data_IF_272839659318
#
_entry.id   IF_272839659318
#
_cell.length_a   1.000
_cell.length_b   1.000
_cell.length_c   1.000
_cell.angle_alpha   90.00
_cell.angle_beta   90.00
_cell.angle_gamma   90.00
#
_symmetry.space_group_name_H-M   'P 1'
#
loop_
_entity.id
_entity.type
_entity.pdbx_description
1 polymer ?
#
# COMPACT_ATOMS: atom_id res chain seq x y z
N UNK A 1 5.01 -4.50 2.47
CA UNK A 1 5.21 -4.40 1.16
C UNK A 1 4.33 -3.05 0.42
N UNK A 2 4.29 -1.97 1.16
CA UNK A 2 3.41 -1.07 0.80
C UNK A 2 4.18 0.38 0.84
N UNK A 3 3.58 1.14 -0.49
CA UNK A 3 4.00 2.65 -0.97
C UNK A 3 3.02 3.65 -0.86
N UNK A 4 3.28 4.61 -1.06
CA UNK A 4 2.18 6.11 -1.20
C UNK A 4 1.30 6.10 -0.34
N UNK A 5 0.13 6.06 -0.60
CA UNK A 5 -1.26 6.19 0.53
C UNK A 5 -1.60 5.08 0.67
N UNK A 6 -2.40 4.33 -0.09
CA UNK A 6 -3.39 3.20 0.75
C UNK A 6 -2.64 2.49 1.52
N UNK A 7 -1.88 1.62 1.54
CA UNK A 7 -1.56 0.87 2.41
C UNK A 7 -0.31 1.64 3.86
N UNK A 8 0.26 2.59 3.23
CA UNK A 8 0.79 2.73 4.47
C UNK A 8 0.11 3.48 5.62
N UNK A 9 -1.31 4.21 4.80
CA UNK A 9 -2.52 4.99 5.59
C UNK A 9 -2.81 3.86 6.93
N UNK A 10 -3.53 2.18 6.45
CA UNK A 10 -3.89 1.37 6.57
C UNK A 10 -3.12 0.78 7.89
N UNK A 11 -1.51 0.77 7.50
CA UNK A 11 -0.86 0.00 8.65
C UNK A 11 -0.37 1.21 9.57
N UNK A 12 -0.39 2.55 9.12
CA UNK A 12 0.11 3.61 10.66
C UNK A 12 -1.45 3.48 11.23
N UNK A 13 -2.43 3.44 10.68
CA UNK A 13 -3.89 2.93 12.16
C UNK A 13 -3.19 1.94 12.68
N UNK A 14 -3.35 0.99 12.26
CA UNK A 14 -2.62 -0.42 13.17
C UNK A 14 -1.70 -0.04 13.84
N UNK A 15 -0.45 0.48 13.77
CA UNK A 15 0.42 0.81 14.33
C UNK A 15 0.07 2.00 15.37
N UNK A 16 -1.00 3.03 15.18
CA UNK A 16 -1.46 3.85 16.39
C UNK A 16 -1.75 2.76 17.21
N UNK A 17 -3.16 1.82 16.57
CA UNK A 17 -3.25 0.84 17.83
C UNK A 17 -2.26 -0.13 18.79
N UNK A 18 -1.23 -0.18 18.46
CA UNK A 18 -0.44 -1.01 18.77
C UNK A 18 0.43 -2.37 18.21
N UNK A 19 -0.12 -1.89 17.01
CA UNK A 19 0.56 -2.99 16.13
C UNK A 19 1.89 -3.05 16.17
N UNK A 20 3.21 -3.77 16.15
CA UNK A 20 4.42 -3.55 15.87
C UNK A 20 4.50 -4.00 13.97
N UNK A 21 4.62 -2.96 13.78
CA UNK A 21 4.44 -2.68 12.14
C UNK A 21 6.03 -2.23 11.83
N UNK A 22 6.62 -3.31 10.34
CA UNK A 22 7.71 -3.19 9.63
C UNK A 22 7.19 -3.07 8.36
N UNK A 23 7.55 -1.69 8.45
CA UNK A 23 7.47 -1.12 6.95
C UNK A 23 8.77 -1.78 5.99
N UNK A 24 8.36 -2.84 4.96
CA UNK A 24 9.63 -3.10 4.10
C UNK A 24 9.65 -2.61 2.80
N UNK A 25 10.95 -1.72 2.72
CA UNK A 25 10.90 -0.60 1.70
C UNK A 25 12.25 -1.32 0.14
N UNK A 26 11.86 -0.78 -0.99
CA UNK A 26 13.18 -0.78 -1.61
C UNK A 26 14.29 -0.11 -1.24
N UNK A 27 15.95 -0.54 -1.87
CA UNK A 27 16.94 0.81 -0.90
C UNK A 27 16.54 2.03 -1.78
N UNK A 28 15.59 2.38 -2.71
CA UNK A 28 15.87 3.59 -2.96
C UNK A 28 14.42 4.44 -2.22
N UNK A 29 13.99 3.93 -1.41
CA UNK A 29 12.95 3.86 -0.54
C UNK A 29 11.52 4.13 -1.33
N UNK A 30 10.79 4.78 -0.49
CA UNK A 30 9.07 4.86 -0.90
C UNK A 30 9.25 6.20 -1.62
N UNK A 31 8.54 6.14 -2.65
CA UNK A 31 8.35 8.07 -3.49
C UNK A 31 8.48 8.63 -2.72
N UNK A 32 6.99 9.28 -1.91
CA UNK A 32 6.45 9.87 -0.92
C UNK A 32 7.60 10.56 -0.44
N UNK A 33 8.32 9.83 0.35
CA UNK A 33 10.08 10.33 0.72
C UNK A 33 10.14 11.48 0.11
N UNK A 34 10.20 12.00 -1.23
CA UNK A 34 10.65 13.10 -2.41
C UNK A 34 10.08 13.88 -2.52
N UNK A 35 7.86 13.72 -1.72
CA UNK A 35 6.98 14.78 -2.26
C UNK A 35 6.72 15.41 -1.41
N UNK A 36 7.02 16.93 -1.72
CA UNK A 36 6.67 17.99 -1.04
C UNK A 36 7.54 18.72 -0.40
N UNK A 37 7.44 20.09 0.49
CA UNK A 37 8.57 20.60 0.82
C UNK A 37 9.07 19.56 2.16
N UNK A 38 10.63 19.88 2.31
CA UNK A 38 10.89 18.61 3.54
C UNK A 38 12.00 19.63 4.17
N UNK A 39 12.07 19.51 5.05
CA UNK A 39 13.91 19.97 6.18
C UNK A 39 14.69 18.95 6.01
N UNK A 40 14.92 17.72 6.01
CA UNK A 40 15.48 16.65 5.43
C UNK A 40 15.07 15.86 4.52
N UNK A 41 16.54 15.61 3.25
CA UNK A 41 16.26 14.41 2.29
C UNK A 41 14.95 13.52 2.79
N UNK A 42 14.15 12.71 2.22
CA UNK A 42 13.15 11.81 2.01
C UNK A 42 12.84 11.34 3.28
N UNK A 43 12.50 12.83 3.71
CA UNK A 43 11.26 13.30 4.99
C UNK A 43 10.01 14.28 4.57
N UNK A 44 9.45 13.57 3.15
CA UNK A 44 8.53 14.42 3.10
C UNK A 44 7.14 14.46 3.59
N UNK A 45 6.76 15.12 3.72
CA UNK A 45 5.18 15.87 4.38
C UNK A 45 4.34 14.56 4.84
N UNK A 46 3.80 13.54 3.72
CA UNK A 46 2.98 12.67 3.48
C UNK A 46 3.80 11.55 4.02
N UNK A 47 5.18 11.30 4.10
CA UNK A 47 6.16 10.30 4.35
C UNK A 47 5.78 10.08 5.59
N UNK A 48 5.90 11.24 6.69
CA UNK A 48 5.78 11.10 7.75
C UNK A 48 4.77 10.77 8.19
N UNK A 49 3.53 11.76 7.70
CA UNK A 49 2.03 11.46 8.19
C UNK A 49 1.72 9.54 8.34
N UNK A 50 2.23 9.31 7.15
CA UNK A 50 1.25 7.57 6.69
C UNK A 50 2.43 6.84 7.61
N UNK A 51 3.45 6.96 7.94
CA UNK A 51 4.41 6.00 8.69
C UNK A 51 5.16 6.71 9.84
N UNK A 52 4.57 6.92 10.83
CA UNK A 52 4.72 7.09 12.36
C UNK A 52 4.68 5.79 13.10
N UNK A 53 5.50 5.61 14.00
CA UNK A 53 5.44 4.16 14.39
C UNK A 53 5.33 3.21 14.00
N UNK A 54 6.33 3.26 12.97
CA UNK A 54 6.86 2.26 12.11
C UNK A 54 8.23 1.62 12.25
N UNK A 55 8.39 0.62 12.23
CA UNK A 55 10.14 0.12 12.14
C UNK A 55 10.36 0.45 10.34
N UNK A 56 11.46 0.42 10.00
CA UNK A 56 11.77 0.51 8.56
C UNK A 56 13.14 -0.50 8.22
N UNK A 57 12.94 -1.28 7.14
CA UNK A 57 14.21 -2.27 6.85
C UNK A 57 14.01 -2.21 5.20
N UNK A 58 15.50 -1.35 4.94
CA UNK A 58 15.51 -1.62 3.30
C UNK A 58 15.76 -2.75 2.46
N UNK A 59 15.02 -3.36 1.67
CA UNK A 59 15.29 -5.03 1.36
C UNK A 59 15.35 -4.71 -0.71
N UNK A 60 16.37 -4.79 -1.24
CA UNK A 60 16.28 -5.52 -2.52
C UNK A 60 15.68 -7.14 -2.96
N UNK A 61 14.16 -7.03 -3.10
CA UNK A 61 13.65 -8.23 -3.16
C UNK A 61 14.06 -8.81 -4.32
N UNK A 62 14.83 -8.23 -5.47
CA UNK A 62 15.34 -8.70 -6.40
C UNK A 62 16.49 -9.64 -6.44
N UNK A 63 17.49 -9.40 -5.07
CA UNK A 63 18.20 -10.08 -4.58
C UNK A 63 17.84 -11.08 -3.67
N UNK A 64 18.67 -12.33 -4.02
CA UNK A 64 17.84 -13.60 -3.24
C UNK A 64 17.84 -13.37 -1.90
N UNK A 65 18.90 -12.90 -1.14
CA UNK A 65 19.71 -12.54 0.26
C UNK A 65 18.16 -11.69 0.71
N UNK A 66 18.20 -10.64 -0.24
CA UNK A 66 17.16 -9.68 0.33
C UNK A 66 15.50 -10.75 0.60
N UNK A 67 15.49 -11.36 -0.18
CA UNK A 67 13.78 -11.89 -0.74
C UNK A 67 14.17 -12.82 0.88
N UNK A 68 15.46 -13.75 0.91
CA UNK A 68 15.11 -14.45 1.80
C UNK A 68 15.07 -13.84 3.27
N UNK A 69 15.79 -12.78 3.55
CA UNK A 69 15.03 -11.70 4.78
C UNK A 69 14.01 -11.06 5.09
N UNK A 70 13.13 -10.95 4.02
CA UNK A 70 11.84 -10.96 4.09
C UNK A 70 11.41 -12.02 4.29
N UNK A 71 11.54 -13.19 3.45
CA UNK A 71 10.84 -14.56 3.82
C UNK A 71 10.70 -14.92 5.39
N UNK A 72 11.73 -14.55 6.43
CA UNK A 72 12.27 -14.38 7.97
C UNK A 72 10.86 -14.02 8.26
N UNK A 73 11.04 -12.52 7.46
CA UNK A 73 10.11 -11.83 8.58
C UNK A 73 8.68 -12.26 8.33
N UNK A 74 8.06 -12.84 7.08
CA UNK A 74 6.86 -13.10 6.81
C UNK A 74 6.66 -14.95 7.63
N UNK A 75 7.68 -15.65 8.15
CA UNK A 75 7.14 -16.44 9.30
C UNK A 75 6.83 -15.94 10.52
N UNK A 76 6.89 -15.15 11.10
CA UNK A 76 6.76 -14.52 12.02
C UNK A 76 5.59 -13.84 12.25
N UNK A 77 4.98 -13.18 11.41
CA UNK A 77 4.37 -11.66 10.88
C UNK A 77 2.94 -12.72 10.95
N UNK A 78 1.91 -11.73 11.85
CA UNK A 78 0.59 -12.29 11.90
C UNK A 78 -0.07 -11.60 10.19
N UNK A 79 0.33 -10.44 10.01
CA UNK A 79 -0.27 -9.57 8.79
C UNK A 79 0.67 -9.62 7.33
N UNK A 80 0.41 -9.62 6.43
CA UNK A 80 1.10 -9.49 5.22
C UNK A 80 0.47 -8.28 4.44
N UNK A 81 0.89 -7.12 4.95
CA UNK A 81 0.08 -5.84 3.99
C UNK A 81 0.65 -5.43 2.84
N UNK A 82 0.46 -5.43 1.35
CA UNK A 82 0.79 -5.28 0.61
C UNK A 82 0.17 -4.34 -0.47
N UNK A 83 0.29 -3.56 -1.68
CA UNK A 83 -0.17 -2.91 -2.82
C UNK A 83 0.83 -3.09 -4.12
N UNK A 84 1.52 -4.15 -3.80
CA UNK A 84 2.25 -4.98 -5.17
C UNK A 84 1.48 -5.27 -5.84
N UNK A 85 1.11 -5.17 -7.13
CA UNK A 85 0.19 -5.84 -8.03
C UNK A 85 0.35 -7.47 -8.21
N UNK A 86 -0.42 -8.31 -8.28
CA UNK A 86 -0.65 -9.75 -8.09
C UNK A 86 0.36 -10.28 -8.40
N UNK A 87 0.91 -10.11 -10.21
CA UNK A 87 1.45 -11.09 -10.78
C UNK A 87 3.05 -10.44 -10.58
N UNK A 88 3.37 -9.35 -9.94
CA UNK A 88 4.66 -8.90 -9.60
C UNK A 88 5.06 -9.57 -8.17
N UNK A 89 3.75 -9.83 -7.32
CA UNK A 89 4.02 -10.70 -6.20
C UNK A 89 4.57 -12.23 -6.33
N UNK A 90 3.93 -12.88 -7.56
CA UNK A 90 3.33 -13.96 -7.77
C UNK A 90 5.49 -14.11 -8.61
N UNK A 91 5.59 -13.21 -9.43
CA UNK A 91 7.07 -13.10 -9.92
C UNK A 91 8.24 -12.89 -8.78
N UNK A 92 8.38 -12.34 -7.55
CA UNK A 92 8.81 -12.18 -6.33
C UNK A 92 9.00 -13.92 -5.92
N UNK A 93 7.88 -14.62 -5.91
CA UNK A 93 7.98 -15.91 -5.24
C UNK A 93 7.26 -15.26 -3.88
N UNK A 94 6.13 -14.52 -3.78
CA UNK A 94 5.37 -14.22 -2.90
C UNK A 94 3.48 -14.16 -3.22
N UNK A 95 3.48 -14.93 -3.89
CA UNK A 95 1.97 -15.43 -4.43
C UNK A 95 1.35 -15.71 -2.93
N UNK A 96 0.29 -16.09 -2.90
CA UNK A 96 -0.55 -16.57 -1.79
C UNK A 96 0.11 -17.84 -1.00
N UNK A 97 0.33 -19.02 -2.02
CA UNK A 97 0.36 -20.14 -1.75
C UNK A 97 1.86 -20.41 -1.23
N UNK A 98 3.05 -19.62 -2.01
CA UNK A 98 4.63 -19.28 -1.74
C UNK A 98 4.41 -18.66 -0.45
N UNK A 99 3.93 -17.92 0.48
CA UNK A 99 3.72 -17.06 1.67
C UNK A 99 3.22 -17.97 3.02
N UNK A 100 1.82 -19.01 2.49
CA UNK A 100 1.12 -19.91 3.11
C UNK A 100 1.95 -20.91 3.58
N UNK A 101 3.02 -21.84 2.68
CA UNK A 101 3.57 -22.36 2.74
C UNK A 101 4.89 -22.16 3.71
N UNK A 102 5.36 -20.98 3.91
CA UNK A 102 5.94 -20.69 4.73
C UNK A 102 5.29 -19.98 5.96
N UNK A 103 4.06 -19.79 6.12
CA UNK A 103 3.46 -19.35 7.58
C UNK A 103 1.71 -19.28 6.91
N UNK A 104 1.24 -20.58 7.38
CA UNK A 104 0.07 -21.10 7.08
C UNK A 104 -1.31 -20.04 7.92
N UNK A 105 -0.62 -19.46 9.08
CA UNK A 105 -1.32 -18.41 9.62
C UNK A 105 -2.01 -17.13 9.02
N UNK A 106 -0.60 -16.58 8.61
CA UNK A 106 -1.00 -14.89 8.02
C UNK A 106 -1.88 -14.79 7.22
N UNK A 107 -2.61 -13.34 7.70
CA UNK A 107 -3.60 -13.08 7.02
C UNK A 107 -2.48 -12.01 5.64
N UNK A 108 -3.08 -12.49 4.61
CA UNK A 108 -2.32 -12.14 3.08
C UNK A 108 -3.29 -11.03 2.64
N UNK A 109 -3.30 -9.64 3.20
CA UNK A 109 -4.24 -8.50 2.56
C UNK A 109 -3.30 -7.68 1.56
N UNK A 110 -4.09 -7.95 0.20
CA UNK A 110 -3.54 -6.75 -1.39
C UNK A 110 -4.56 -5.82 -1.53
N UNK A 111 -3.97 -4.73 -1.64
CA UNK A 111 -4.87 -3.90 -1.75
C UNK A 111 -4.41 -3.00 -2.95
N UNK A 112 -5.60 -2.79 -3.75
CA UNK A 112 -5.44 -3.27 -5.00
C UNK A 112 -6.31 -2.28 -5.77
N UNK A 113 -6.62 -1.08 -6.77
CA UNK A 113 -7.49 0.15 -7.12
C UNK A 113 -8.23 -1.02 -8.14
N UNK A 114 -8.16 -1.93 -8.37
CA UNK A 114 -9.16 -3.08 -9.24
C UNK A 114 -9.41 -4.49 -8.51
N UNK A 115 -10.38 -4.96 -8.70
CA UNK A 115 -10.40 -6.32 -8.34
C UNK A 115 -10.22 -7.47 -9.64
N UNK A 116 -9.75 -8.65 -9.47
CA UNK A 116 -8.93 -9.50 -10.07
C UNK A 116 -9.91 -10.11 -10.66
N UNK A 117 -11.05 -10.03 -10.70
CA UNK A 117 -12.14 -10.81 -11.47
C UNK A 117 -13.13 -10.10 -12.53
N UNK A 118 -12.46 -8.71 -12.31
CA UNK A 118 -13.30 -7.31 -13.12
C UNK A 118 -12.65 -7.18 -14.32
N UNK A 119 -13.22 -6.57 -15.30
CA UNK A 119 -12.72 -6.03 -16.55
C UNK A 119 -11.28 -4.83 -16.39
N UNK A 120 -11.04 -4.47 -15.60
CA UNK A 120 -10.18 -3.96 -15.57
C UNK A 120 -8.68 -4.54 -14.26
N UNK A 121 -9.20 -5.64 -14.19
CA UNK A 121 -8.12 -6.55 -13.22
C UNK A 121 -6.49 -6.09 -14.09
N UNK A 122 -5.18 -5.33 -13.39
CA UNK A 122 -4.17 -5.75 -13.76
C UNK A 122 -4.10 -4.23 -13.90
N UNK A 123 -5.08 -3.18 -14.16
CA UNK A 123 -4.77 -1.87 -14.67
C UNK A 123 -3.97 -1.31 -13.41
N UNK A 124 -3.00 -0.31 -14.21
CA UNK A 124 -2.55 0.68 -12.83
C UNK A 124 -3.77 1.18 -12.59
N UNK A 125 -3.72 1.87 -11.07
CA UNK A 125 -4.63 2.31 -10.34
C UNK A 125 -4.26 3.58 -9.60
N UNK A 126 -4.61 5.01 -9.87
CA UNK A 126 -4.10 6.02 -9.18
C UNK A 126 -5.47 6.50 -8.30
N UNK A 127 -5.30 7.38 -7.06
CA UNK A 127 -6.52 7.75 -6.64
C UNK A 127 -7.61 8.80 -7.66
N UNK A 128 -7.12 9.40 -8.47
CA UNK A 128 -8.22 10.18 -9.23
C UNK A 128 -8.86 9.26 -10.51
N UNK A 129 -7.98 8.39 -10.73
CA UNK A 129 -8.03 7.25 -12.14
C UNK A 129 -9.80 6.45 -11.22
N UNK A 130 -9.05 6.03 -9.77
CA UNK A 130 -10.40 5.90 -9.56
C UNK A 130 -11.30 6.58 -8.51
N UNK A 131 -11.63 7.48 -8.66
CA UNK A 131 -12.54 8.81 -8.60
C UNK A 131 -12.94 8.80 -9.73
N UNK A 132 -12.41 9.13 -10.82
CA UNK A 132 -13.11 8.40 -12.29
C UNK A 132 -14.12 7.43 -12.57
N UNK A 133 -13.44 6.18 -12.19
CA UNK A 133 -13.82 5.28 -12.52
C UNK A 133 -15.36 4.95 -11.43
N UNK A 134 -15.65 5.26 -10.28
CA UNK A 134 -16.43 5.27 -9.45
C UNK A 134 -17.66 6.59 -9.50
N UNK A 135 -16.98 7.12 -11.00
CA UNK A 135 -17.66 8.88 -11.32
C UNK A 135 -17.80 9.70 -10.14
N UNK A 136 -17.28 9.84 -9.42
CA UNK A 136 -16.90 10.94 -8.04
C UNK A 136 -16.95 12.66 -8.85
N UNK A 137 -16.50 12.19 -9.75
CA UNK A 137 -16.17 14.09 -10.04
C UNK A 137 -17.46 14.27 -10.93
N UNK A 138 -18.54 13.31 -11.43
CA UNK A 138 -20.05 13.74 -12.10
C UNK A 138 -21.00 14.19 -10.68
N UNK A 139 -20.71 13.61 -9.79
CA UNK A 139 -21.35 13.21 -8.19
C UNK A 139 -20.73 14.98 -7.79
N UNK A 140 -20.05 15.35 -7.84
CA UNK A 140 -19.71 16.64 -7.21
C UNK A 140 -19.82 17.53 -8.62
N UNK A 141 -20.03 17.46 -9.94
CA UNK A 141 -20.69 18.23 -10.66
C UNK A 141 -22.25 18.62 -10.38
N UNK A 142 -22.99 17.42 -10.08
CA UNK A 142 -24.25 18.04 -9.64
C UNK A 142 -24.89 18.55 -8.86
N UNK A 143 -23.62 18.92 -7.94
CA UNK A 143 -23.50 20.16 -7.05
C UNK A 143 -22.98 21.64 -6.98
N UNK A 144 -22.37 21.39 -7.62
CA UNK A 144 -21.35 22.31 -8.16
C UNK A 144 -21.59 23.06 -9.12
N UNK A 145 -22.33 22.36 -10.20
CA UNK A 145 -22.12 22.78 -11.71
C UNK A 145 -21.46 22.21 -12.68
N UNK A 146 -19.86 21.72 -12.11
CA UNK A 146 -19.15 21.37 -12.97
C UNK A 146 -18.33 20.49 -12.38
N UNK A 147 -18.12 19.25 -13.00
CA UNK A 147 -17.53 18.04 -12.71
C UNK A 147 -16.17 18.29 -12.12
N UNK A 148 -15.71 18.17 -11.21
CA UNK A 148 -14.34 17.94 -10.37
C UNK A 148 -13.94 17.16 -9.70
N UNK A 149 -13.02 16.52 -9.95
CA UNK A 149 -11.89 15.51 -8.61
C UNK A 149 -11.75 16.47 -7.20
N UNK A 150 -12.07 15.39 -6.19
CA UNK A 150 -11.72 15.96 -5.19
C UNK A 150 -10.35 16.22 -4.84
N UNK A 151 -9.87 17.23 -4.31
CA UNK A 151 -8.45 17.96 -4.24
C UNK A 151 -7.94 16.46 -2.93
N UNK A 152 -7.88 15.50 -3.08
CA UNK A 152 -7.44 14.59 -2.05
C UNK A 152 -7.55 13.06 -2.14
N UNK A 153 -6.32 12.18 -1.34
CA UNK A 153 -6.28 10.74 -1.72
C UNK A 153 -7.55 9.82 -1.05
N UNK A 154 -8.85 10.27 -1.44
CA UNK A 154 -10.08 10.17 -0.85
C UNK A 154 -10.53 8.39 -1.39
N UNK A 155 -9.50 8.05 -2.07
CA UNK A 155 -9.93 6.64 -3.04
C UNK A 155 -8.89 5.70 -1.97
N UNK A 156 -7.77 6.03 -2.01
CA UNK A 156 -6.77 5.43 -1.33
C UNK A 156 -6.40 5.75 0.19
N UNK A 157 -7.56 6.37 1.36
CA UNK A 157 -7.98 6.20 2.41
C UNK A 157 -9.10 5.70 2.54
N UNK A 158 -10.10 6.18 1.94
CA UNK A 158 -11.10 5.03 2.07
C UNK A 158 -10.88 3.40 1.89
N UNK A 159 -9.61 2.49 0.71
CA UNK A 159 -9.51 1.73 0.61
C UNK A 159 -8.27 1.13 1.58
N UNK A 160 -7.36 2.05 2.24
CA UNK A 160 -6.98 1.96 3.83
C UNK A 160 -7.44 1.94 4.81
N UNK A 161 -8.75 2.72 5.16
CA UNK A 161 -9.54 2.30 6.31
C UNK A 161 -10.43 0.97 6.05
N UNK A 162 -10.60 0.46 4.95
CA UNK A 162 -11.36 -1.32 4.65
C UNK A 162 -10.48 -1.71 4.99
N UNK A 163 -9.29 -1.97 4.46
CA UNK A 163 -7.94 -2.89 5.01
C UNK A 163 -8.04 -2.87 6.26
N UNK A 164 -8.14 -2.15 7.08
CA UNK A 164 -8.10 -2.24 8.81
C UNK A 164 -9.31 -3.04 9.14
N UNK A 165 -10.42 -2.59 8.56
CA UNK A 165 -11.29 -3.83 9.08
C UNK A 165 -11.53 -5.29 8.94
N UNK A 166 -10.81 -5.55 7.21
CA UNK A 166 -10.67 -6.82 6.91
C UNK A 166 -9.91 -7.60 7.58
#
# INVERSE_FOLDING_TARGET
LTTVVMGPFASQILADLGADVIKVESPDGDTVRNIGPSRSKGMGPMYLALNRNKRSIALDLRNPDGLAALKRLIADADVLLFNIRPDSMGRLGLSYDEVAAVNPRIIYCGAYGFGEGGRYAGKPALDDLIQGAVALPSLVGRVTGEPRYLPTNICDRTTGLTAVYA
#
